data_IF_835088007634
#
_entry.id   IF_835088007634
#
_cell.length_a   1.000
_cell.length_b   1.000
_cell.length_c   1.000
_cell.angle_alpha   90.00
_cell.angle_beta   90.00
_cell.angle_gamma   90.00
#
_symmetry.space_group_name_H-M   'P 1'
#
loop_
_entity.id
_entity.type
_entity.pdbx_description
1 polymer ?
#
# COMPACT_ATOMS: atom_id res chain seq x y z
N UNK A 1 -15.72 -6.33 -8.12
CA UNK A 1 -15.44 -4.62 -7.66
C UNK A 1 -14.15 -4.61 -7.42
N UNK A 2 -13.15 -3.34 -7.10
CA UNK A 2 -11.75 -3.18 -7.30
C UNK A 2 -11.28 -3.62 -5.53
N UNK A 3 -10.06 -3.92 -5.43
CA UNK A 3 -9.46 -4.24 -4.61
C UNK A 3 -9.56 -3.10 -3.52
N UNK A 4 -9.76 -1.46 -3.65
CA UNK A 4 -9.60 -0.97 -2.74
C UNK A 4 -11.47 -0.45 -1.82
N UNK A 5 -12.35 -1.39 -2.68
CA UNK A 5 -13.52 -1.23 -2.24
C UNK A 5 -14.16 -2.74 -1.53
N UNK A 6 -13.12 -3.54 -1.42
CA UNK A 6 -13.52 -4.88 -1.01
C UNK A 6 -12.53 -5.34 0.35
N UNK A 7 -11.53 -4.44 0.32
CA UNK A 7 -10.14 -4.33 1.46
C UNK A 7 -9.53 -2.45 1.55
N UNK A 8 -8.12 -3.13 1.53
CA UNK A 8 -7.16 -2.15 1.77
C UNK A 8 -6.50 -2.23 0.85
N UNK A 9 -6.03 -0.94 -0.44
CA UNK A 9 -5.22 -0.81 -1.06
C UNK A 9 -4.42 -0.08 -0.65
N UNK A 10 -2.81 -0.45 -0.98
CA UNK A 10 -1.56 0.27 0.18
C UNK A 10 -0.75 0.34 -1.81
N UNK A 11 -1.13 2.10 -1.80
CA UNK A 11 -0.33 2.22 -3.64
C UNK A 11 0.48 1.58 -3.66
N UNK A 12 1.08 1.34 -5.09
CA UNK A 12 1.93 1.50 -5.75
C UNK A 12 2.35 2.02 -6.99
N UNK A 13 3.07 3.23 -7.25
CA UNK A 13 3.05 3.99 -8.59
C UNK A 13 3.96 4.81 -8.70
N UNK A 14 4.83 4.94 -9.48
CA UNK A 14 5.94 5.29 -10.58
C UNK A 14 5.11 5.81 -11.60
N UNK A 15 5.66 7.43 -11.05
CA UNK A 15 5.39 8.26 -12.48
C UNK A 15 4.16 8.31 -13.10
N UNK A 16 3.19 7.42 -12.85
CA UNK A 16 1.81 8.11 -13.48
C UNK A 16 1.16 9.12 -12.43
N UNK A 17 0.01 9.92 -13.44
CA UNK A 17 -0.36 11.24 -12.47
C UNK A 17 -1.10 10.76 -11.79
N UNK A 18 -1.35 9.70 -10.90
CA UNK A 18 -2.46 9.78 -9.80
C UNK A 18 -2.34 10.51 -8.70
N UNK A 19 -2.86 11.32 -7.89
CA UNK A 19 -2.65 11.85 -6.44
C UNK A 19 -2.58 11.18 -5.60
N UNK A 20 -2.40 9.80 -5.84
CA UNK A 20 -1.88 9.09 -4.27
C UNK A 20 -0.83 8.46 -4.78
N UNK A 21 0.20 9.06 -4.50
CA UNK A 21 1.67 8.51 -4.53
C UNK A 21 2.05 7.21 -3.81
N UNK A 22 3.00 6.34 -3.58
CA UNK A 22 3.29 4.97 -3.19
C UNK A 22 3.31 5.31 -1.82
N UNK A 23 2.14 3.89 -0.92
CA UNK A 23 2.41 3.88 0.03
C UNK A 23 0.69 4.73 0.95
N UNK A 24 0.35 5.18 -0.32
CA UNK A 24 -1.10 5.40 0.12
C UNK A 24 -1.72 4.59 0.42
N UNK A 25 -3.07 4.69 1.55
CA UNK A 25 -4.26 4.02 1.32
C UNK A 25 -4.75 4.14 1.00
N UNK A 26 -5.31 3.78 -0.29
CA UNK A 26 -5.77 4.36 -1.11
C UNK A 26 -7.52 4.94 -1.08
N UNK A 27 -7.78 5.86 -1.33
CA UNK A 27 -8.94 6.69 -1.06
C UNK A 27 -9.00 6.97 0.56
N UNK A 28 -8.29 6.57 1.46
CA UNK A 28 -8.57 6.99 2.54
C UNK A 28 -7.17 7.95 3.23
N UNK A 29 -6.06 7.53 3.28
CA UNK A 29 -4.80 8.35 3.53
C UNK A 29 -3.99 8.44 2.64
N UNK A 30 -3.72 9.47 2.03
CA UNK A 30 -2.33 10.14 1.18
C UNK A 30 -0.81 9.85 1.67
N UNK A 31 -0.20 9.17 1.10
CA UNK A 31 1.03 9.43 1.52
C UNK A 31 2.25 10.21 1.64
N UNK A 32 2.93 10.77 2.42
CA UNK A 32 3.89 11.34 1.96
C UNK A 32 4.38 11.76 0.73
N UNK A 33 5.01 12.20 0.09
CA UNK A 33 5.95 12.46 -1.26
C UNK A 33 6.97 12.67 -1.41
N UNK A 34 7.63 11.97 -2.53
CA UNK A 34 9.39 12.00 -1.98
C UNK A 34 9.88 11.04 -1.69
N UNK A 35 8.90 10.03 -0.79
CA UNK A 35 10.02 9.01 -0.14
C UNK A 35 10.21 8.02 -0.94
N UNK A 36 9.52 7.86 -2.00
CA UNK A 36 9.91 7.02 -2.75
C UNK A 36 11.11 6.94 -4.05
N UNK A 37 11.63 5.61 -3.98
CA UNK A 37 13.26 6.28 -5.17
C UNK A 37 12.66 5.51 -6.78
N UNK A 38 12.34 6.62 -7.30
CA UNK A 38 11.61 6.05 -8.74
C UNK A 38 12.84 4.90 -9.84
N UNK A 39 12.47 3.46 -10.42
CA UNK A 39 13.41 3.05 -10.95
C UNK A 39 14.41 2.03 -10.07
N UNK A 40 14.48 2.43 -8.60
CA UNK A 40 15.00 1.57 -6.96
C UNK A 40 14.41 0.79 -6.60
N UNK A 41 14.99 -0.51 -6.06
CA UNK A 41 14.16 -1.22 -5.17
C UNK A 41 13.48 -0.71 -4.00
N UNK A 42 12.02 -0.10 -3.63
CA UNK A 42 12.18 0.27 -2.70
C UNK A 42 11.34 -0.77 -1.38
N UNK A 43 11.52 -0.53 0.14
CA UNK A 43 11.30 -0.87 1.45
C UNK A 43 9.69 -0.63 1.24
N UNK A 44 8.88 -1.61 1.29
CA UNK A 44 7.08 -0.99 1.60
C UNK A 44 7.18 -2.02 2.84
N UNK A 45 6.82 -1.34 4.22
CA UNK A 45 6.50 -2.15 5.34
C UNK A 45 4.92 -1.79 5.78
N UNK A 46 4.06 -2.99 5.87
CA UNK A 46 2.62 -2.46 5.80
C UNK A 46 2.37 -3.64 6.96
N UNK A 47 1.88 -2.20 8.68
CA UNK A 47 1.79 -3.09 9.92
C UNK A 47 -0.24 -2.84 10.04
N UNK A 48 -0.82 -3.84 9.72
CA UNK A 48 -2.06 -3.88 10.02
C UNK A 48 -2.41 -4.89 11.33
N UNK A 49 -2.96 -4.03 12.03
CA UNK A 49 -3.77 -4.11 13.74
C UNK A 49 -4.90 -3.65 13.53
N UNK A 50 -5.15 -3.74 14.95
CA UNK A 50 -6.90 -3.73 15.09
C UNK A 50 -6.82 -2.27 15.65
N UNK A 51 -5.68 -1.68 15.80
CA UNK A 51 -5.60 -0.19 16.43
C UNK A 51 -5.84 0.91 14.63
N UNK A 52 -5.34 -0.12 13.52
CA UNK A 52 -5.31 0.51 12.09
C UNK A 52 -4.19 -0.07 10.93
N UNK A 53 -3.89 0.69 10.17
CA UNK A 53 -3.37 0.58 9.48
C UNK A 53 -2.08 1.52 9.50
N UNK A 54 -0.55 1.19 9.12
CA UNK A 54 -0.06 2.27 9.39
C UNK A 54 1.35 1.94 7.30
N UNK A 55 1.28 2.25 7.19
CA UNK A 55 2.26 2.02 6.06
C UNK A 55 3.68 3.10 5.90
N UNK A 56 5.05 2.38 5.90
CA UNK A 56 6.08 2.88 5.94
C UNK A 56 6.44 2.32 4.58
N UNK A 57 7.55 3.46 3.98
CA UNK A 57 8.32 3.60 2.43
C UNK A 57 9.72 3.76 2.87
N UNK A 58 10.91 2.81 2.47
CA UNK A 58 12.16 2.87 2.91
C UNK A 58 12.28 3.43 4.35
N UNK A 59 11.43 2.64 5.33
CA UNK A 59 11.48 2.97 6.65
C UNK A 59 11.52 4.42 7.03
N UNK A 60 10.23 5.28 6.57
CA UNK A 60 9.38 6.12 7.12
C UNK A 60 8.38 6.37 6.59
N UNK A 61 7.71 6.61 7.80
CA UNK A 61 6.01 6.36 8.01
C UNK A 61 5.56 7.58 7.18
N UNK A 62 4.29 7.15 5.89
CA UNK A 62 3.97 7.52 4.64
C UNK A 62 2.73 7.85 5.07
N UNK A 63 2.26 7.10 5.81
CA UNK A 63 0.35 6.82 5.97
C UNK A 63 -0.09 6.52 7.17
N UNK A 64 -0.84 6.69 7.72
CA UNK A 64 -1.60 6.16 8.85
C UNK A 64 -2.94 6.13 8.43
N UNK A 65 -4.06 5.46 8.92
CA UNK A 65 -5.24 5.65 8.71
C UNK A 65 -5.91 4.31 9.91
N UNK A 66 -6.92 4.74 10.88
CA UNK A 66 -7.95 3.75 12.09
C UNK A 66 -8.19 2.86 11.42
N UNK A 67 -8.41 2.35 10.16
CA UNK A 67 -9.27 1.55 9.37
C UNK A 67 -10.71 2.02 9.25
N UNK A 68 -11.74 0.97 8.43
CA UNK A 68 -13.14 1.59 7.68
C UNK A 68 -13.84 1.01 8.40
N UNK A 69 -14.84 1.18 9.43
CA UNK A 69 -15.76 -0.03 10.00
C UNK A 69 -16.58 -0.78 9.00
N UNK A 70 -16.55 0.21 7.92
CA UNK A 70 -17.72 -0.76 6.91
C UNK A 70 -16.37 -2.23 5.88
N UNK A 71 -15.11 -1.99 6.13
CA UNK A 71 -14.36 -2.79 5.66
C UNK A 71 -13.90 -4.51 6.14
N UNK A 72 -13.55 -5.27 6.32
CA UNK A 72 -13.36 -6.54 6.79
C UNK A 72 -12.16 -6.44 7.43
N UNK A 73 -11.61 -6.67 8.59
CA UNK A 73 -10.91 -6.54 9.53
C UNK A 73 -9.90 -7.61 8.99
N UNK A 74 -9.97 -9.00 8.58
CA UNK A 74 -9.34 -10.24 8.10
C UNK A 74 -9.35 -10.26 6.69
N UNK A 75 -8.80 -10.86 5.88
CA UNK A 75 -8.84 -11.78 4.93
C UNK A 75 -7.31 -11.89 4.15
N UNK A 76 -7.62 -12.40 2.52
CA UNK A 76 -6.34 -12.60 1.66
C UNK A 76 -5.31 -11.74 1.54
N UNK A 77 -4.47 -11.61 1.85
CA UNK A 77 -3.26 -10.65 0.97
C UNK A 77 -2.87 -10.61 -0.67
N UNK A 78 -3.24 -10.08 -1.49
CA UNK A 78 -3.13 -9.61 -2.87
C UNK A 78 -2.07 -8.74 -3.78
N UNK A 79 -1.84 -9.65 -4.23
CA UNK A 79 -0.88 -8.62 -5.30
C UNK A 79 -1.16 -7.75 -5.98
N UNK A 80 -2.05 -6.58 -6.45
CA UNK A 80 -2.49 -6.35 -7.66
C UNK A 80 -1.07 -5.98 -9.35
N UNK A 81 -1.72 -6.14 -10.32
CA UNK A 81 -1.44 -5.86 -11.97
C UNK A 81 -2.49 -4.98 -12.30
N UNK A 82 -2.04 -3.63 -12.09
CA UNK A 82 -3.21 -2.11 -12.70
C UNK A 82 -4.03 -2.81 -14.23
N UNK A 83 -2.77 -3.24 -14.79
CA UNK A 83 -3.25 -3.88 -15.75
C UNK A 83 -1.84 -4.66 -17.23
N UNK A 84 -2.22 -4.91 -18.42
CA UNK A 84 -1.51 -6.05 -18.99
C UNK A 84 0.02 -4.87 -19.54
N UNK A 85 0.03 -4.08 -19.17
CA UNK A 85 0.93 -3.06 -19.59
C UNK A 85 2.22 -2.57 -18.61
N UNK A 86 1.81 -2.58 -17.47
CA UNK A 86 2.48 -2.26 -16.34
C UNK A 86 3.13 -3.68 -16.06
N UNK A 87 4.59 -3.09 -15.80
CA UNK A 87 5.76 -4.02 -15.08
C UNK A 87 5.85 -3.39 -13.58
N UNK A 88 5.77 -4.56 -12.77
CA UNK A 88 6.27 -4.29 -11.68
C UNK A 88 6.89 -5.80 -10.99
N UNK A 89 8.11 -5.29 -10.06
CA UNK A 89 9.16 -6.78 -9.56
C UNK A 89 9.00 -6.33 -8.35
N UNK A 90 8.71 -7.92 -7.35
CA UNK A 90 9.05 -8.09 -6.13
C UNK A 90 9.86 -9.31 -5.35
N UNK A 91 10.05 -8.52 -4.52
CA UNK A 91 11.56 -9.41 -3.98
C UNK A 91 11.12 -10.10 -2.43
N UNK A 92 11.45 -10.72 -1.68
CA UNK A 92 12.02 -10.58 0.01
C UNK A 92 10.07 -10.52 0.67
N UNK A 93 8.78 -10.86 -0.22
CA UNK A 93 8.30 -10.99 0.88
C UNK A 93 7.54 -11.93 1.86
N UNK A 94 7.22 -11.39 2.90
CA UNK A 94 6.90 -11.84 3.80
C UNK A 94 6.05 -11.52 5.27
N UNK A 95 5.24 -12.89 5.80
CA UNK A 95 3.98 -12.26 6.26
C UNK A 95 4.68 -12.48 8.05
N UNK A 96 4.41 -11.75 8.98
CA UNK A 96 4.57 -12.21 10.51
C UNK A 96 3.46 -11.79 11.19
N UNK A 97 2.93 -12.55 11.60
CA UNK A 97 1.62 -12.85 12.67
C UNK A 97 2.63 -13.26 13.94
N UNK A 98 1.71 -12.01 14.73
CA UNK A 98 2.51 -12.24 16.61
C UNK A 98 1.05 -12.43 17.19
#
# INVERSE_FOLDING_TARGET
>A
KTPSKLGYEIQINSQWPDPWPTGSIYGLAKAKEGVQKEGEWNSLNVVSRREGIKVYVNGELVAEHAGDPKRPMTGPIGLQLHDQTSFVMFRNLFVLEH
#
